data_IF_662459406461
#
_entry.id   IF_662459406461
#
_cell.length_a   1.000
_cell.length_b   1.000
_cell.length_c   1.000
_cell.angle_alpha   90.00
_cell.angle_beta   90.00
_cell.angle_gamma   90.00
#
_symmetry.space_group_name_H-M   'P 1'
#
loop_
_entity.id
_entity.type
_entity.pdbx_description
1 polymer ?
#
# COMPACT_ATOMS: atom_id res chain seq x y z
N UNK A 1 -4.46 -15.75 -10.61
CA UNK A 1 -3.32 -15.34 -9.32
C UNK A 1 -3.94 -14.22 -8.96
N UNK A 2 -3.83 -14.01 -7.97
CA UNK A 2 -4.22 -12.85 -7.09
C UNK A 2 -3.22 -12.19 -5.93
N UNK A 3 -2.81 -10.99 -6.39
CA UNK A 3 -1.77 -10.03 -5.62
C UNK A 3 -1.88 -8.89 -4.71
N UNK A 4 -1.49 -9.17 -3.73
CA UNK A 4 -1.96 -7.56 -3.03
C UNK A 4 -1.17 -6.95 -2.96
N UNK A 5 -1.54 -5.93 -3.58
CA UNK A 5 -0.10 -4.83 -3.99
C UNK A 5 -0.17 -3.29 -2.37
N UNK A 6 -1.17 -3.52 -1.16
CA UNK A 6 -0.51 -2.85 -0.67
C UNK A 6 -1.15 -3.13 1.29
N UNK A 7 -0.63 -3.70 1.58
CA UNK A 7 -0.68 -4.51 2.84
C UNK A 7 0.30 -3.36 4.01
N UNK A 8 0.58 -4.09 5.22
CA UNK A 8 1.16 -3.65 6.30
C UNK A 8 1.67 -4.59 7.33
N UNK A 9 2.45 -5.27 7.79
CA UNK A 9 3.22 -5.50 8.99
C UNK A 9 4.13 -5.02 9.99
N UNK A 10 3.47 -5.46 11.16
CA UNK A 10 4.50 -5.12 12.38
C UNK A 10 4.38 -5.89 13.53
N UNK A 11 5.76 -6.03 14.47
CA UNK A 11 6.05 -6.16 15.59
C UNK A 11 5.45 -5.43 16.83
N UNK A 12 5.62 -4.12 16.76
CA UNK A 12 5.04 -3.55 18.02
C UNK A 12 4.85 -1.87 16.96
N UNK A 13 3.21 -1.47 17.07
CA UNK A 13 3.26 -0.40 17.22
C UNK A 13 3.33 0.11 19.00
N UNK A 14 4.62 1.52 18.60
CA UNK A 14 5.23 1.90 19.55
C UNK A 14 5.41 3.60 19.23
N UNK A 15 5.18 4.35 18.42
CA UNK A 15 5.45 5.55 17.95
C UNK A 15 4.78 7.24 18.57
N UNK A 16 4.79 7.96 18.02
CA UNK A 16 4.08 9.04 17.59
C UNK A 16 4.17 10.08 16.29
N UNK A 17 2.71 10.60 15.96
CA UNK A 17 2.63 11.63 15.35
C UNK A 17 2.27 12.89 15.48
N UNK A 18 2.97 13.87 15.11
CA UNK A 18 2.60 15.56 15.62
C UNK A 18 2.76 15.49 16.81
N UNK A 19 3.49 14.79 17.75
CA UNK A 19 3.55 14.90 18.74
C UNK A 19 2.22 14.25 20.05
N UNK A 20 1.66 13.45 19.06
CA UNK A 20 0.46 12.98 19.78
C UNK A 20 1.15 11.01 19.52
N UNK A 21 0.93 10.62 21.14
CA UNK A 21 1.02 9.16 21.16
C UNK A 21 0.18 7.64 19.70
N UNK A 22 0.89 7.41 19.46
CA UNK A 22 0.56 5.88 18.50
C UNK A 22 1.16 4.87 19.28
N UNK A 23 0.17 3.63 19.70
CA UNK A 23 0.66 2.71 20.57
C UNK A 23 -0.16 1.58 20.93
N UNK A 24 0.19 0.26 20.68
CA UNK A 24 -0.66 -1.27 20.59
C UNK A 24 -1.10 -1.04 21.73
N UNK A 25 -2.18 -1.56 21.98
CA UNK A 25 -3.20 -1.66 22.84
C UNK A 25 -3.47 -3.49 23.03
N UNK A 26 -4.24 -4.44 23.77
CA UNK A 26 -4.48 -4.96 23.76
C UNK A 26 -5.78 -5.13 22.80
N UNK A 27 -6.49 -6.81 22.82
CA UNK A 27 -7.39 -7.11 21.62
C UNK A 27 -8.06 -6.25 20.53
N UNK A 28 -6.47 -5.79 19.71
CA UNK A 28 -6.61 -5.24 18.40
C UNK A 28 -6.69 -3.58 18.42
N UNK A 29 -6.70 -3.19 19.95
CA UNK A 29 -6.84 -1.79 20.19
C UNK A 29 -5.79 -1.19 20.14
N UNK A 30 -5.64 0.48 20.01
CA UNK A 30 -4.65 1.40 19.79
C UNK A 30 -4.91 2.54 20.54
N UNK A 31 -4.03 3.45 21.39
CA UNK A 31 -4.23 4.86 21.39
C UNK A 31 -3.47 4.95 19.67
N UNK A 32 -4.56 6.17 19.57
CA UNK A 32 -4.31 7.10 17.57
C UNK A 32 -4.19 8.16 18.01
N UNK A 33 -3.51 9.02 17.75
CA UNK A 33 -3.26 10.37 18.07
C UNK A 33 -4.28 10.81 19.49
N UNK A 34 -4.26 9.99 20.51
CA UNK A 34 -4.61 10.35 21.65
C UNK A 34 -5.58 10.24 21.72
N UNK A 35 -6.44 9.25 21.35
CA UNK A 35 -7.92 8.45 21.30
C UNK A 35 -7.56 6.87 21.51
N UNK A 36 -8.30 6.07 22.48
CA UNK A 36 -8.72 4.98 22.30
C UNK A 36 -9.25 4.39 20.81
N UNK A 37 -8.82 3.68 20.00
CA UNK A 37 -9.46 2.83 18.91
C UNK A 37 -9.24 1.68 18.49
N UNK A 38 -10.42 1.03 17.61
CA UNK A 38 -10.05 -0.25 17.01
C UNK A 38 -9.65 -0.29 15.60
N UNK A 39 -7.87 -0.30 15.79
CA UNK A 39 -7.02 -0.35 15.02
C UNK A 39 -7.10 -1.42 13.72
N UNK A 40 -7.46 -2.63 14.33
CA UNK A 40 -7.46 -4.15 13.62
C UNK A 40 -8.06 -4.99 14.60
N UNK A 41 -7.91 -6.59 13.94
CA UNK A 41 -9.65 -7.35 14.24
C UNK A 41 -9.39 -7.30 15.98
N UNK A 42 -9.89 -7.61 16.62
CA UNK A 42 -9.99 -7.74 18.12
C UNK A 42 -8.91 -9.36 18.41
N UNK A 43 -9.38 -10.23 17.07
CA UNK A 43 -8.59 -11.31 17.30
C UNK A 43 -6.79 -11.65 17.59
N UNK A 44 -6.79 -10.31 16.63
CA UNK A 44 -4.66 -9.82 17.00
C UNK A 44 -4.68 -9.65 18.14
N UNK A 45 -4.96 -10.59 19.60
CA UNK A 45 -4.84 -10.14 20.59
C UNK A 45 -3.82 -9.24 21.62
N UNK A 46 -2.41 -9.47 21.08
CA UNK A 46 -1.36 -9.03 21.79
C UNK A 46 -1.02 -7.36 20.84
N UNK A 47 -1.74 -6.98 20.15
CA UNK A 47 -1.86 -6.05 18.54
C UNK A 47 0.20 -6.38 17.39
N UNK A 48 0.34 -7.71 17.32
CA UNK A 48 1.50 -8.09 16.97
C UNK A 48 0.41 -8.33 15.57
N UNK A 49 1.02 -7.35 14.47
CA UNK A 49 0.37 -7.86 13.01
C UNK A 49 1.79 -8.58 12.19
N UNK A 50 2.40 -9.69 12.36
CA UNK A 50 3.32 -11.01 12.07
C UNK A 50 3.12 -11.36 10.42
N UNK A 51 4.00 -11.84 9.55
CA UNK A 51 4.15 -12.19 8.55
C UNK A 51 3.34 -13.76 8.82
N UNK A 52 3.40 -14.29 9.97
CA UNK A 52 2.61 -15.73 9.88
C UNK A 52 1.44 -15.58 9.81
N UNK A 53 0.39 -14.57 10.58
CA UNK A 53 -0.66 -14.39 10.79
C UNK A 53 -1.34 -13.66 9.51
N UNK A 54 -0.52 -13.16 9.06
CA UNK A 54 -0.86 -12.64 7.61
C UNK A 54 -0.81 -13.57 6.27
N UNK A 55 0.33 -14.38 6.29
CA UNK A 55 0.79 -15.92 5.25
C UNK A 55 -1.11 -16.85 5.46
N UNK A 56 -1.13 -16.99 6.71
CA UNK A 56 -2.35 -17.60 6.63
C UNK A 56 -3.42 -16.97 6.12
N UNK A 57 -3.93 -15.91 6.51
CA UNK A 57 -5.05 -14.79 5.66
C UNK A 57 -4.93 -15.28 4.28
N UNK A 58 -3.43 -15.22 4.00
CA UNK A 58 -3.35 -14.70 2.25
C UNK A 58 -3.35 -16.39 1.59
N UNK A 59 -2.84 -17.50 2.53
CA UNK A 59 -3.23 -19.16 2.20
C UNK A 59 -4.51 -19.08 1.85
N UNK A 60 -5.39 -18.83 3.39
CA UNK A 60 -6.71 -19.24 2.96
C UNK A 60 -7.67 -18.46 1.96
N UNK A 61 -7.30 -16.90 2.09
CA UNK A 61 -7.56 -16.37 0.38
C UNK A 61 -7.38 -16.30 -0.77
N UNK A 62 -6.27 -17.39 -1.19
CA UNK A 62 -5.82 -17.75 -2.41
C UNK A 62 -4.92 -16.49 -3.18
N UNK A 63 -4.06 -15.62 -2.21
CA UNK A 63 -3.71 -14.38 -2.18
C UNK A 63 -1.51 -14.89 -2.57
N UNK A 64 -1.38 -14.95 -3.99
CA UNK A 64 -0.17 -15.28 -3.55
C UNK A 64 0.99 -14.93 -3.47
N UNK A 65 0.86 -13.17 -3.28
CA UNK A 65 2.05 -12.46 -3.15
C UNK A 65 1.43 -11.07 -2.29
N UNK A 66 1.91 -10.36 -1.59
CA UNK A 66 1.65 -9.38 -1.03
C UNK A 66 2.81 -8.39 -0.98
N UNK A 67 2.66 -6.68 -1.49
CA UNK A 67 3.39 -5.60 -1.46
C UNK A 67 3.22 -5.21 0.14
N UNK A 68 4.45 -5.29 1.40
CA UNK A 68 4.24 -4.70 2.45
C UNK A 68 5.00 -2.84 2.36
N UNK A 69 4.00 -2.39 2.63
CA UNK A 69 4.43 -1.32 2.41
C UNK A 69 4.73 -0.35 4.04
N UNK A 70 5.33 0.53 4.57
CA UNK A 70 5.23 1.36 5.72
C UNK A 70 4.37 2.49 5.61
N UNK A 71 4.08 2.43 7.06
CA UNK A 71 3.30 4.14 7.32
C UNK A 71 3.72 4.47 8.53
N UNK A 72 3.88 5.61 8.85
CA UNK A 72 4.23 6.48 9.91
C UNK A 72 3.86 5.59 11.64
N UNK A 73 3.05 5.80 11.29
CA UNK A 73 1.43 5.82 12.10
C UNK A 73 1.71 3.99 12.66
N UNK A 74 2.48 3.06 12.04
CA UNK A 74 2.86 1.38 12.61
C UNK A 74 4.15 1.75 13.33
N UNK A 75 5.17 2.79 13.33
CA UNK A 75 6.96 3.13 13.55
C UNK A 75 7.40 2.01 12.58
N UNK A 76 8.59 2.79 12.58
CA UNK A 76 9.70 2.08 11.28
C UNK A 76 9.60 0.38 11.82
N UNK A 77 9.48 -0.12 10.86
CA UNK A 77 9.71 -1.77 11.21
C UNK A 77 10.89 -2.02 10.22
N UNK A 78 11.52 -1.55 9.59
CA UNK A 78 12.55 -1.85 8.55
C UNK A 78 13.57 -3.07 9.20
N UNK A 79 13.85 -3.72 10.19
CA UNK A 79 14.51 -4.28 10.88
C UNK A 79 13.68 -5.83 10.61
N UNK A 80 12.35 -5.73 11.04
CA UNK A 80 11.60 -6.58 10.62
C UNK A 80 11.17 -6.92 9.55
N UNK A 81 10.68 -5.85 8.61
CA UNK A 81 10.88 -6.32 7.15
C UNK A 81 11.97 -6.82 6.55
N UNK A 82 13.05 -6.46 6.96
CA UNK A 82 14.04 -7.10 6.07
C UNK A 82 14.56 -8.46 6.47
N UNK A 83 14.27 -8.74 7.62
CA UNK A 83 13.83 -10.67 7.82
C UNK A 83 12.75 -11.39 7.38
N UNK A 84 11.31 -10.52 7.06
CA UNK A 84 10.44 -11.09 6.40
C UNK A 84 10.80 -10.98 5.07
N UNK A 85 11.39 -10.15 4.23
CA UNK A 85 11.52 -10.45 2.79
C UNK A 85 12.58 -11.43 3.06
N UNK A 86 13.81 -11.72 3.36
CA UNK A 86 14.46 -12.58 3.60
C UNK A 86 14.14 -14.18 3.64
N UNK A 87 13.16 -13.93 4.54
CA UNK A 87 12.27 -15.59 5.23
C UNK A 87 11.53 -16.10 4.20
N UNK A 88 10.36 -15.05 3.56
CA UNK A 88 9.32 -15.31 2.65
C UNK A 88 9.44 -14.69 1.42
N UNK A 89 10.73 -14.87 0.46
CA UNK A 89 11.46 -13.89 -0.62
C UNK A 89 10.05 -13.80 -1.85
N UNK A 90 9.58 -15.23 -2.07
CA UNK A 90 8.26 -15.37 -3.09
C UNK A 90 6.67 -15.10 -2.60
N UNK A 91 6.85 -14.58 -1.47
CA UNK A 91 5.26 -14.51 -0.86
C UNK A 91 5.43 -12.56 -0.69
N UNK A 92 6.45 -12.03 -0.21
CA UNK A 92 6.41 -10.45 0.18
C UNK A 92 7.45 -10.00 -0.68
N UNK A 93 7.01 -8.65 -1.27
CA UNK A 93 8.13 -7.68 -1.83
C UNK A 93 7.81 -6.65 -0.66
N UNK A 94 8.71 -6.36 0.39
CA UNK A 94 9.25 -5.77 1.37
C UNK A 94 9.62 -3.72 0.93
N UNK A 95 8.94 -2.91 1.55
CA UNK A 95 9.41 -1.55 1.32
C UNK A 95 9.87 -1.26 2.41
N UNK A 96 11.29 -0.52 2.73
CA UNK A 96 12.05 0.27 3.49
C UNK A 96 11.33 1.96 3.82
N UNK A 97 11.31 2.41 4.47
CA UNK A 97 11.16 3.65 5.18
C UNK A 97 12.60 4.55 5.66
N UNK A 98 12.54 5.71 4.99
CA UNK A 98 13.35 6.54 5.63
C UNK A 98 12.56 7.41 6.81
N UNK A 99 13.72 7.97 7.43
CA UNK A 99 12.91 9.26 8.65
C UNK A 99 13.24 10.29 7.47
N UNK A 100 11.93 10.93 7.05
CA UNK A 100 11.50 11.88 6.07
C UNK A 100 12.13 13.35 6.73
N UNK A 101 12.02 14.13 8.51
CA UNK A 101 12.14 14.57 9.06
C UNK A 101 13.58 14.84 9.41
N UNK A 102 14.47 14.48 9.26
CA UNK A 102 15.81 14.06 10.14
C UNK A 102 17.20 14.06 9.05
N UNK A 103 16.97 14.82 7.77
CA UNK A 103 17.59 14.57 6.68
C UNK A 103 18.55 13.20 6.13
N UNK A 104 19.55 13.15 5.26
CA UNK A 104 20.58 12.40 4.87
C UNK A 104 19.78 10.77 4.71
N UNK A 105 18.45 11.90 3.46
CA UNK A 105 17.75 10.47 3.10
C UNK A 105 18.10 9.75 1.68
N UNK A 106 19.23 10.43 1.07
CA UNK A 106 20.38 9.76 0.22
C UNK A 106 20.95 8.43 0.99
N UNK A 107 21.74 8.65 1.70
CA UNK A 107 22.47 7.96 2.48
C UNK A 107 21.59 6.69 3.14
N UNK A 108 20.09 7.44 3.96
CA UNK A 108 19.54 5.99 4.56
C UNK A 108 18.79 5.28 2.85
N UNK A 109 18.63 5.71 2.31
CA UNK A 109 17.79 5.31 0.90
C UNK A 109 19.19 3.60 0.41
N UNK A 110 19.94 4.50 0.55
CA UNK A 110 21.50 3.63 -0.08
C UNK A 110 21.54 2.40 1.18
N UNK A 111 21.49 2.36 2.47
CA UNK A 111 21.19 1.71 3.66
C UNK A 111 20.12 1.01 3.17
N UNK A 112 19.06 1.10 2.85
CA UNK A 112 17.98 0.45 3.08
C UNK A 112 17.99 -1.10 1.72
N UNK A 113 18.52 0.06 0.35
CA UNK A 113 19.18 -0.67 -1.00
C UNK A 113 19.88 -1.78 -0.65
N UNK A 114 21.38 -1.49 0.14
CA UNK A 114 22.15 -2.25 -0.09
C UNK A 114 21.61 -3.43 1.56
N UNK A 115 20.05 -3.27 2.25
CA UNK A 115 19.68 -4.42 3.14
C UNK A 115 18.93 -5.32 2.03
N UNK A 116 18.57 -5.06 0.48
CA UNK A 116 17.71 -6.07 -0.29
C UNK A 116 16.56 -5.01 -0.08
N UNK A 117 15.88 -4.45 0.36
CA UNK A 117 14.33 -3.80 0.06
C UNK A 117 14.48 -3.20 -1.72
N UNK A 118 13.10 -3.83 -2.08
CA UNK A 118 13.23 -3.38 -3.10
C UNK A 118 12.03 -2.33 -4.05
N UNK A 119 11.79 -2.00 -2.65
CA UNK A 119 11.07 -0.36 -2.51
C UNK A 119 10.85 0.56 -1.78
N UNK A 120 11.03 1.63 -1.50
CA UNK A 120 10.47 2.99 -0.47
C UNK A 120 9.33 3.17 -0.49
N UNK A 121 9.05 3.36 0.41
CA UNK A 121 7.59 4.03 1.03
C UNK A 121 7.65 4.91 1.57
N UNK A 122 6.69 6.00 1.21
CA UNK A 122 6.86 7.37 1.74
C UNK A 122 5.04 7.75 2.05
N UNK A 123 4.29 7.86 3.43
CA UNK A 123 3.01 8.44 3.49
C UNK A 123 3.10 9.47 3.38
N UNK A 124 3.06 10.07 2.24
CA UNK A 124 3.49 11.68 1.97
C UNK A 124 2.36 12.90 2.38
N UNK A 125 1.34 12.60 2.94
CA UNK A 125 0.24 12.79 4.02
C UNK A 125 0.19 13.07 5.17
N UNK A 126 1.38 12.21 5.43
CA UNK A 126 2.09 12.52 6.98
C UNK A 126 3.15 13.49 7.20
N UNK A 127 3.72 13.71 5.84
CA UNK A 127 4.93 15.19 5.55
C UNK A 127 4.79 16.37 5.87
N UNK A 128 3.24 16.46 5.83
CA UNK A 128 2.69 18.02 5.90
C UNK A 128 1.93 18.08 7.79
N UNK A 129 2.80 18.44 8.38
CA UNK A 129 2.53 19.02 9.74
C UNK A 129 2.42 20.31 9.92
N UNK A 130 1.91 20.94 11.10
CA UNK A 130 1.56 22.14 11.40
C UNK A 130 2.77 22.73 11.71
N UNK A 131 3.09 23.46 10.66
CA UNK A 131 4.80 24.58 11.11
C UNK A 131 6.05 23.12 10.03
N UNK A 132 5.41 22.56 10.08
CA UNK A 132 7.05 21.83 9.22
C UNK A 132 6.03 20.61 7.62
N UNK A 133 6.77 21.07 6.80
CA UNK A 133 5.87 20.35 5.06
C UNK A 133 7.83 20.04 4.65
N UNK A 134 7.61 18.61 4.47
CA UNK A 134 8.17 17.79 3.85
C UNK A 134 7.81 18.17 2.49
N UNK A 135 8.70 18.87 1.58
CA UNK A 135 8.06 18.65 -0.51
C UNK A 135 8.77 17.67 -0.60
N UNK A 136 7.81 16.98 -1.67
CA UNK A 136 8.34 16.19 -2.80
C UNK A 136 9.26 15.86 -3.79
N UNK A 137 9.23 17.46 -4.19
CA UNK A 137 10.14 17.97 -5.17
C UNK A 137 11.44 18.75 -4.56
N UNK A 138 11.61 18.45 -3.12
CA UNK A 138 12.97 19.05 -2.52
C UNK A 138 14.20 18.32 -3.28
N UNK A 139 15.13 19.53 -2.85
CA UNK A 139 16.51 19.02 -3.70
C UNK A 139 16.73 17.54 -2.90
N UNK A 140 16.72 17.01 -1.65
CA UNK A 140 17.14 16.02 -1.08
C UNK A 140 16.15 15.12 -1.02
N UNK A 141 14.81 15.08 -1.44
CA UNK A 141 13.88 14.13 -1.93
C UNK A 141 14.24 13.91 -3.29
N UNK A 142 14.46 14.63 -4.09
CA UNK A 142 14.77 14.51 -5.35
C UNK A 142 15.81 13.68 -5.93
N UNK A 143 17.42 14.11 -5.14
CA UNK A 143 18.49 12.88 -5.05
C UNK A 143 17.81 11.75 -4.45
N UNK A 144 17.19 11.82 -3.32
CA UNK A 144 16.98 9.80 -3.57
C UNK A 144 16.05 9.43 -4.44
N UNK A 145 15.24 9.92 -4.89
CA UNK A 145 14.37 9.80 -6.02
C UNK A 145 15.54 9.29 -7.59
N UNK A 146 16.29 9.96 -7.88
CA UNK A 146 17.48 10.01 -8.75
C UNK A 146 18.26 8.59 -8.16
N UNK A 147 18.61 8.83 -7.34
CA UNK A 147 19.22 7.22 -6.84
C UNK A 147 18.11 6.23 -6.47
N UNK A 148 17.31 6.27 -6.57
CA UNK A 148 16.16 4.69 -6.44
C UNK A 148 16.09 4.72 -8.28
N UNK A 149 16.03 5.37 -8.84
CA UNK A 149 15.72 5.58 -10.49
C UNK A 149 16.67 4.31 -11.04
N UNK A 150 18.02 5.22 -10.45
CA UNK A 150 19.27 4.30 -10.89
C UNK A 150 19.68 2.87 -10.19
N UNK A 151 18.77 2.67 -9.03
CA UNK A 151 19.10 1.43 -8.52
C UNK A 151 17.86 0.30 -9.29
N UNK A 152 16.62 0.71 -9.81
CA UNK A 152 15.89 -0.17 -10.19
C UNK A 152 14.94 -0.38 -8.56
N UNK A 153 14.79 0.77 -8.00
CA UNK A 153 14.06 0.59 -6.57
C UNK A 153 12.27 1.32 -6.59
N UNK A 154 11.61 0.83 -7.12
CA UNK A 154 10.40 1.47 -6.72
C UNK A 154 9.99 2.32 -5.59
N UNK A 155 9.35 2.87 -5.55
CA UNK A 155 8.26 4.11 -4.85
C UNK A 155 6.98 3.74 -4.65
N UNK A 156 6.36 3.41 -3.27
CA UNK A 156 5.45 2.78 -2.95
C UNK A 156 4.73 4.51 -2.08
N UNK A 157 3.78 5.47 -2.59
CA UNK A 157 3.46 6.60 -2.19
C UNK A 157 2.21 6.83 -1.27
N UNK A 158 1.96 7.17 -1.19
CA UNK A 158 0.23 7.55 -0.59
C UNK A 158 0.35 8.98 -0.12
N UNK A 159 -0.38 9.54 -1.38
CA UNK A 159 -0.40 11.56 -1.34
C UNK A 159 -1.59 11.85 -0.23
N UNK A 160 -1.36 13.25 0.52
CA UNK A 160 -2.54 13.83 0.73
C UNK A 160 -3.37 14.19 -0.39
N UNK A 161 -4.60 14.04 0.66
CA UNK A 161 -6.35 14.29 0.16
C UNK A 161 -6.10 15.35 -0.96
N UNK A 162 -7.21 14.40 -2.39
CA UNK A 162 -7.01 15.67 -3.17
C UNK A 162 -5.95 16.10 -4.45
N UNK A 163 -5.25 16.99 -4.90
CA UNK A 163 -4.27 17.69 -5.32
C UNK A 163 -3.05 18.12 -4.53
N UNK A 164 -3.18 18.39 -3.53
CA UNK A 164 -2.31 19.16 -2.36
C UNK A 164 -1.34 18.56 -2.63
N UNK A 165 -0.38 17.38 -3.53
CA UNK A 165 1.28 17.14 -3.33
C UNK A 165 1.06 16.64 -5.11
N UNK A 166 0.00 16.75 -5.88
CA UNK A 166 0.15 16.13 -7.48
C UNK A 166 1.23 16.99 -8.79
N UNK A 167 1.16 18.41 -8.20
CA UNK A 167 2.18 19.42 -8.83
C UNK A 167 3.49 18.86 -7.99
N UNK A 168 3.91 18.22 -7.08
CA UNK A 168 5.07 17.91 -6.76
C UNK A 168 5.52 16.88 -7.39
N UNK A 169 4.32 15.74 -7.33
CA UNK A 169 4.78 14.59 -8.20
C UNK A 169 5.06 14.47 -9.42
N UNK A 170 4.30 15.25 -10.33
CA UNK A 170 4.50 15.91 -11.34
C UNK A 170 6.35 16.35 -11.86
N UNK A 171 6.45 16.74 -10.52
CA UNK A 171 8.12 17.49 -11.04
C UNK A 171 9.32 16.16 -10.70
N UNK A 172 8.54 15.19 -9.51
CA UNK A 172 9.38 14.14 -9.69
C UNK A 172 9.35 13.27 -10.63
N UNK A 173 7.98 12.63 -11.52
CA UNK A 173 7.82 12.37 -12.44
C UNK A 173 8.70 12.40 -13.43
N UNK A 174 8.82 14.13 -13.74
CA UNK A 174 9.41 15.26 -14.98
C UNK A 174 10.83 14.28 -14.95
N UNK A 175 11.41 14.97 -13.75
CA UNK A 175 13.27 14.71 -13.31
C UNK A 175 13.69 12.96 -13.30
N UNK A 176 12.31 12.27 -12.99
CA UNK A 176 12.98 11.01 -13.15
C UNK A 176 11.70 9.93 -13.77
N UNK A 177 11.79 9.98 -15.11
CA UNK A 177 11.02 9.38 -15.68
C UNK A 177 11.23 7.93 -16.29
N UNK A 178 12.17 6.93 -15.23
CA UNK A 178 11.99 6.03 -14.93
C UNK A 178 11.69 5.40 -13.87
N UNK A 179 11.82 6.03 -13.04
CA UNK A 179 11.38 5.63 -11.78
C UNK A 179 10.08 4.92 -11.72
N UNK A 180 9.81 4.27 -11.12
CA UNK A 180 8.42 2.96 -10.64
C UNK A 180 8.17 3.42 -9.87
N UNK A 181 6.71 4.19 -9.82
CA UNK A 181 5.83 4.92 -9.02
C UNK A 181 4.13 3.86 -8.73
N UNK A 182 4.07 3.54 -7.76
CA UNK A 182 2.74 3.02 -6.96
C UNK A 182 2.28 3.97 -5.82
N UNK A 183 1.01 4.84 -6.44
CA UNK A 183 0.52 5.69 -6.09
C UNK A 183 -1.04 5.35 -4.90
N UNK A 184 -0.45 5.54 -3.77
CA UNK A 184 -1.79 4.64 -2.86
C UNK A 184 -3.52 5.09 -3.53
N UNK A 185 -4.30 4.06 -2.57
CA UNK A 185 -5.62 4.42 -2.03
C UNK A 185 -6.53 4.68 -3.37
N UNK A 186 -6.40 5.07 -4.73
CA UNK A 186 -6.58 4.88 -5.66
C UNK A 186 -6.91 6.80 -5.46
N UNK A 187 -5.76 7.59 -4.36
CA UNK A 187 -5.97 9.24 -4.34
C UNK A 187 -7.03 9.00 -3.33
N UNK A 188 -7.92 8.33 -2.70
CA UNK A 188 -8.90 8.51 -1.39
C UNK A 188 -10.49 9.02 -2.41
N UNK A 189 -11.23 7.73 -2.97
CA UNK A 189 -11.73 7.89 -4.12
C UNK A 189 -13.79 8.63 -3.31
N UNK A 190 -13.63 8.60 -1.65
CA UNK A 190 -14.99 9.51 -1.54
C UNK A 190 -14.09 10.91 -0.92
N UNK A 191 -12.65 11.70 -1.52
CA UNK A 191 -12.72 12.81 -1.12
C UNK A 191 -12.49 13.46 -2.53
N UNK A 192 -12.57 14.78 -2.19
CA UNK A 192 -13.00 16.22 -3.46
C UNK A 192 -11.20 15.26 -4.86
N UNK A 193 -11.57 15.43 -5.47
CA UNK A 193 -10.28 15.87 -6.65
C UNK A 193 -8.85 14.96 -6.23
N UNK A 194 -9.40 13.50 -5.94
CA UNK A 194 -9.16 11.87 -6.03
C UNK A 194 -8.40 12.08 -7.57
N UNK A 195 -9.39 12.27 -8.98
CA UNK A 195 -9.10 11.51 -9.95
C UNK A 195 -7.33 12.39 -10.43
N UNK A 196 -7.34 13.70 -9.79
CA UNK A 196 -6.22 13.99 -10.02
C UNK A 196 -4.72 13.38 -10.02
N UNK A 197 -4.67 12.25 -8.52
CA UNK A 197 -3.49 11.52 -8.25
C UNK A 197 -3.58 10.33 -9.41
N UNK A 198 -4.93 9.57 -9.63
CA UNK A 198 -5.18 9.01 -11.08
C UNK A 198 -4.47 9.38 -12.02
N UNK A 199 -5.06 10.35 -12.22
CA UNK A 199 -4.02 11.32 -13.81
C UNK A 199 -2.66 10.76 -13.86
N UNK A 200 -1.58 10.90 -12.66
CA UNK A 200 -0.45 10.67 -12.81
C UNK A 200 0.15 9.36 -13.19
N UNK A 201 -1.12 8.34 -13.57
CA UNK A 201 -0.99 7.10 -14.22
C UNK A 201 -0.70 7.10 -15.50
N UNK A 202 -1.01 8.12 -16.09
CA UNK A 202 -0.92 8.53 -17.51
C UNK A 202 0.68 8.56 -18.38
N UNK A 203 1.42 8.66 -17.02
CA UNK A 203 3.01 8.82 -16.82
C UNK A 203 3.14 6.98 -17.30
N UNK A 204 3.92 6.36 -18.18
CA UNK A 204 4.48 5.47 -18.36
C UNK A 204 4.76 4.24 -16.71
N UNK A 205 5.32 4.98 -16.07
CA UNK A 205 5.75 4.17 -14.93
C UNK A 205 5.26 4.67 -13.56
N UNK A 206 4.46 4.73 -13.94
CA UNK A 206 2.70 5.12 -12.72
C UNK A 206 2.06 4.24 -13.13
N UNK A 207 1.55 3.70 -11.88
CA UNK A 207 0.14 2.61 -11.31
C UNK A 207 -0.15 3.35 -9.99
N UNK A 208 -1.51 2.88 -9.99
CA UNK A 208 -2.19 3.32 -8.83
C UNK A 208 -2.76 2.13 -8.04
N UNK A 209 -2.77 2.07 -7.13
CA UNK A 209 -3.56 1.21 -5.87
C UNK A 209 -4.16 1.23 -5.74
N UNK A 210 -5.53 0.05 -4.94
CA UNK A 210 -6.68 0.41 -4.89
C UNK A 210 -6.51 0.06 -3.09
N UNK A 211 -5.28 0.19 -2.41
CA UNK A 211 -4.98 0.08 -1.44
C UNK A 211 -6.36 0.35 -0.26
N UNK A 212 -7.44 -0.38 0.66
CA UNK A 212 -8.13 -0.36 1.46
C UNK A 212 -9.58 0.52 0.87
N UNK A 213 -9.72 0.62 -0.22
CA UNK A 213 -11.05 1.35 -1.21
C UNK A 213 -12.14 0.15 -0.20
N UNK A 214 -12.27 -0.70 0.24
CA UNK A 214 -13.45 -1.38 0.70
C UNK A 214 -13.78 -0.83 2.05
N UNK A 215 -13.16 -0.04 2.90
CA UNK A 215 -13.18 0.31 4.12
C UNK A 215 -13.66 1.86 3.83
N UNK A 216 -13.58 2.69 2.44
CA UNK A 216 -13.87 3.98 1.88
C UNK A 216 -15.18 4.17 1.61
N UNK A 217 -15.89 2.66 1.48
CA UNK A 217 -17.09 1.93 0.98
C UNK A 217 -17.82 1.61 2.18
N UNK A 218 -17.07 1.82 3.83
CA UNK A 218 -18.03 1.33 4.48
C UNK A 218 -19.24 1.54 4.57
N UNK A 219 -19.43 2.23 4.56
CA UNK A 219 -21.25 2.50 4.69
C UNK A 219 -21.91 1.77 3.69
N UNK A 220 -21.75 1.47 2.40
CA UNK A 220 -22.29 0.89 1.67
C UNK A 220 -22.35 -0.70 1.97
N UNK A 221 -23.11 -1.68 1.76
CA UNK A 221 -22.65 -2.94 2.22
C UNK A 221 -22.04 -3.88 0.66
N UNK A 222 -21.80 -4.96 1.31
CA UNK A 222 -21.54 -5.63 0.10
C UNK A 222 -22.20 -5.91 -0.85
N UNK A 223 -21.80 -5.91 -1.95
CA UNK A 223 -20.48 -6.20 -2.85
C UNK A 223 -19.97 -4.53 -3.32
N UNK A 224 -20.20 -3.66 -2.86
CA UNK A 224 -19.21 -2.48 -3.02
C UNK A 224 -19.81 -1.66 -4.05
N UNK A 225 -20.76 -0.91 -4.46
CA UNK A 225 -21.22 -1.04 -5.61
C UNK A 225 -20.50 0.46 -6.32
N UNK A 226 -20.03 1.45 -4.94
CA UNK A 226 -19.53 2.64 -5.14
C UNK A 226 -17.82 2.08 -4.96
N UNK A 227 -17.14 1.25 -5.06
CA UNK A 227 -15.69 0.47 -4.89
C UNK A 227 -15.91 0.18 -6.46
N UNK A 228 -17.16 -0.74 -7.02
CA UNK A 228 -16.16 -0.97 -8.56
C UNK A 228 -16.37 0.42 -9.39
N UNK A 229 -17.74 1.44 -8.79
CA UNK A 229 -17.72 2.64 -9.97
C UNK A 229 -16.56 2.74 -9.99
N UNK A 230 -16.30 3.31 -8.36
CA UNK A 230 -14.38 4.02 -8.58
C UNK A 230 -13.05 3.46 -9.43
N UNK A 231 -13.55 2.16 -9.02
CA UNK A 231 -12.23 1.30 -10.21
C UNK A 231 -12.69 1.96 -11.10
N UNK A 232 -14.11 2.09 -11.84
CA UNK A 232 -14.40 1.96 -13.38
C UNK A 232 -13.70 3.19 -13.85
N UNK A 233 -13.97 4.14 -13.11
CA UNK A 233 -14.03 5.25 -13.24
C UNK A 233 -12.71 6.17 -13.61
N UNK A 234 -11.35 5.36 -12.80
CA UNK A 234 -10.16 5.17 -12.81
C UNK A 234 -9.62 4.45 -14.23
N UNK A 235 -10.37 3.61 -14.10
CA UNK A 235 -9.97 3.08 -15.39
C UNK A 235 -10.25 3.45 -16.56
N UNK A 236 -11.35 4.62 -16.83
CA UNK A 236 -11.70 5.14 -17.89
C UNK A 236 -10.45 7.03 -18.00
N UNK A 237 -10.18 7.13 -17.12
CA UNK A 237 -8.98 7.83 -16.63
C UNK A 237 -7.81 7.72 -17.32
N UNK A 238 -7.28 6.25 -16.96
CA UNK A 238 -6.27 5.75 -17.20
C UNK A 238 -5.65 4.73 -17.89
N UNK A 239 -6.68 3.75 -17.88
CA UNK A 239 -6.67 2.26 -18.70
C UNK A 239 -6.58 1.65 -17.42
N UNK A 240 -7.33 0.17 -17.58
CA UNK A 240 -7.46 -1.08 -15.91
C UNK A 240 -5.59 -1.45 -16.41
N UNK A 241 -4.99 -1.19 -17.14
CA UNK A 241 -3.48 -1.89 -17.14
C UNK A 241 -2.43 -1.03 -16.41
N UNK A 242 -3.34 -0.05 -15.87
CA UNK A 242 -2.31 1.17 -14.82
C UNK A 242 -2.53 0.18 -12.94
N UNK A 243 -4.06 -0.02 -13.19
CA UNK A 243 -4.80 0.36 -12.05
C UNK A 243 -4.16 -1.35 -11.02
N UNK A 244 -3.86 -1.79 -9.83
CA UNK A 244 -4.12 -3.02 -9.25
C UNK A 244 -4.85 -2.90 -7.87
N UNK A 245 -5.50 -4.33 -7.43
CA UNK A 245 -5.36 -4.41 -5.91
C UNK A 245 -4.80 -4.09 -5.00
N UNK A 246 -5.16 -3.58 -4.01
CA UNK A 246 -4.61 -3.79 -2.45
C UNK A 246 -5.26 -3.61 -1.54
N UNK A 247 -4.92 -4.35 -0.18
CA UNK A 247 -6.21 -4.85 0.76
C UNK A 247 -6.42 -4.14 1.64
N UNK A 248 -4.85 -2.78 1.94
CA UNK A 248 -4.43 -2.29 3.06
C UNK A 248 -5.06 -3.10 4.29
N UNK A 249 -4.36 -4.34 4.02
CA UNK A 249 -4.84 -5.15 5.43
C UNK A 249 -3.32 -4.78 6.72
N UNK A 250 -3.56 -4.37 7.72
CA UNK A 250 -4.87 -5.41 8.65
C UNK A 250 -6.02 -4.37 8.72
N UNK A 251 -5.88 -3.44 8.28
CA UNK A 251 -6.98 -2.47 8.72
C UNK A 251 -8.66 -2.63 8.27
N UNK A 252 -8.13 -3.23 6.84
CA UNK A 252 -9.40 -3.65 5.92
C UNK A 252 -10.07 -5.02 6.54
N UNK A 253 -9.24 -5.66 7.38
CA UNK A 253 -10.19 -6.91 7.82
C UNK A 253 -10.52 -6.91 9.39
N UNK A 254 -10.78 -5.56 10.10
CA UNK A 254 -11.54 -5.17 11.05
C UNK A 254 -12.98 -5.05 10.49
N UNK A 255 -13.69 -4.81 9.15
CA UNK A 255 -14.66 -5.10 8.87
C UNK A 255 -15.01 -5.62 8.06
N UNK A 256 -14.31 -6.62 7.68
CA UNK A 256 -14.67 -7.74 6.66
C UNK A 256 -14.04 -8.92 6.34
N UNK A 257 -13.96 -9.79 6.26
CA UNK A 257 -12.94 -10.69 5.83
C UNK A 257 -12.01 -10.55 4.76
N UNK A 258 -10.51 -11.02 5.01
CA UNK A 258 -9.28 -10.70 3.93
C UNK A 258 -9.92 -10.92 2.06
N UNK A 259 -10.35 -12.05 2.17
CA UNK A 259 -11.49 -12.73 0.81
C UNK A 259 -12.44 -11.92 0.51
N UNK A 260 -13.17 -11.01 1.09
CA UNK A 260 -14.36 -9.91 0.54
C UNK A 260 -13.42 -8.97 0.42
N UNK A 261 -12.19 -8.57 0.75
CA UNK A 261 -11.22 -7.02 0.25
C UNK A 261 -11.30 -7.25 -1.76
N UNK A 262 -11.62 -8.54 -2.11
CA UNK A 262 -11.02 -8.72 -3.80
C UNK A 262 -12.44 -9.25 -4.27
N UNK A 263 -13.28 -10.19 -3.30
CA UNK A 263 -13.95 -11.26 -3.80
C UNK A 263 -15.59 -10.17 -4.32
N UNK A 264 -15.12 -9.19 -4.39
CA UNK A 264 -15.98 -8.04 -4.97
C UNK A 264 -16.15 -7.85 -6.29
N UNK A 265 -14.82 -7.99 -6.36
CA UNK A 265 -14.41 -7.51 -7.91
C UNK A 265 -14.41 -8.65 -8.72
N UNK A 266 -14.37 -10.16 -8.37
CA UNK A 266 -14.47 -11.56 -9.43
C UNK A 266 -15.94 -11.55 -9.22
N UNK A 267 -17.02 -10.78 -8.33
CA UNK A 267 -18.43 -11.45 -9.03
C UNK A 267 -19.31 -9.91 -9.19
N UNK A 268 -18.61 -9.18 -9.53
CA UNK A 268 -18.46 -8.16 -10.30
C UNK A 268 -19.13 -7.99 -11.85
N UNK A 269 -20.28 -7.73 -12.41
CA UNK A 269 -20.74 -7.53 -14.02
C UNK A 269 -20.29 -6.56 -14.40
N UNK A 270 -19.39 -5.64 -13.85
CA UNK A 270 -19.07 -3.92 -14.81
C UNK A 270 -17.32 -4.30 -15.07
N UNK A 271 -17.16 -5.22 -14.60
CA UNK A 271 -15.50 -6.27 -15.10
C UNK A 271 -15.95 -7.37 -16.21
N UNK A 272 -14.90 -7.50 -17.01
CA UNK A 272 -15.04 -8.48 -17.47
C UNK A 272 -13.49 -9.17 -17.10
N UNK A 273 -13.35 -10.47 -17.26
CA UNK A 273 -12.75 -11.49 -16.72
C UNK A 273 -11.05 -11.20 -16.89
N UNK A 274 -10.53 -10.47 -18.42
CA UNK A 274 -9.46 -9.77 -18.48
C UNK A 274 -9.15 -8.40 -17.67
N UNK A 275 -10.23 -7.78 -17.25
CA UNK A 275 -9.69 -6.35 -16.58
C UNK A 275 -9.50 -7.25 -14.97
N UNK A 276 -10.70 -8.18 -14.56
CA UNK A 276 -10.31 -8.68 -13.23
C UNK A 276 -8.94 -9.25 -13.32
N UNK A 277 -8.58 -10.39 -14.30
CA UNK A 277 -7.65 -11.06 -13.62
C UNK A 277 -6.23 -10.02 -13.65
N UNK A 278 -6.25 -8.80 -14.58
CA UNK A 278 -5.02 -8.12 -14.28
C UNK A 278 -4.84 -6.80 -13.20
N UNK A 279 -5.94 -6.28 -13.33
CA UNK A 279 -6.69 -5.00 -11.96
C UNK A 279 -6.10 -6.18 -10.72
N UNK A 280 -6.49 -7.54 -10.46
CA UNK A 280 -6.11 -8.32 -9.17
C UNK A 280 -4.74 -9.18 -8.98
N UNK A 281 -4.06 -9.12 -10.52
CA UNK A 281 -2.84 -9.33 -10.03
C UNK A 281 -1.43 -9.05 -10.98
N UNK A 282 -2.34 -9.50 -12.55
CA UNK A 282 -1.79 -9.16 -13.61
C UNK A 282 -0.54 -8.08 -13.23
N UNK A 283 -1.27 -6.77 -13.50
CA UNK A 283 -0.47 -5.48 -12.97
C UNK A 283 0.57 -5.11 -11.98
N UNK A 284 0.59 -5.75 -10.74
CA UNK A 284 1.13 -6.06 -10.11
C UNK A 284 2.32 -7.06 -9.77
N UNK A 285 1.98 -8.10 -10.98
CA UNK A 285 3.34 -8.98 -11.08
C UNK A 285 4.11 -8.44 -12.14
N UNK A 286 3.32 -7.56 -12.71
CA UNK A 286 4.48 -6.71 -13.74
C UNK A 286 4.71 -5.26 -13.26
N UNK A 287 4.54 -5.06 -12.62
CA UNK A 287 5.19 -3.55 -11.91
C UNK A 287 6.31 -4.22 -10.91
N UNK A 288 5.80 -5.08 -9.98
CA UNK A 288 6.64 -5.74 -8.94
C UNK A 288 8.25 -6.75 -9.30
N UNK A 289 7.89 -7.01 -10.54
CA UNK A 289 8.86 -8.21 -11.50
C UNK A 289 8.02 -9.34 -10.71
N UNK A 290 7.13 -9.63 -10.58
CA UNK A 290 6.89 -11.11 -9.48
C UNK A 290 6.29 -12.38 -10.51
N UNK A 291 7.62 -12.87 -11.37
CA UNK A 291 7.38 -13.86 -12.41
C UNK A 291 7.12 -15.51 -11.69
N UNK A 292 7.64 -15.77 -10.25
CA UNK A 292 7.48 -16.74 -10.16
C UNK A 292 7.34 -17.40 -8.96
N UNK A 293 5.53 -16.89 -8.80
CA UNK A 293 4.71 -17.20 -7.33
C UNK A 293 4.17 -18.75 -7.18
N UNK A 294 4.33 -18.52 -5.65
CA UNK A 294 3.70 -19.99 -5.39
C UNK A 294 2.27 -20.17 -5.55
N UNK A 295 2.18 -21.64 -6.00
CA UNK A 295 0.94 -22.17 -6.46
C UNK A 295 0.74 -22.29 -5.08
N UNK A 296 -0.65 -21.64 -4.90
CA UNK A 296 -1.37 -22.14 -3.47
C UNK A 296 -2.39 -23.28 -3.84
N UNK A 297 -2.33 -24.73 -2.76
CA UNK A 297 -3.11 -25.59 -3.21
C UNK A 297 -4.69 -24.86 -2.31
N UNK A 298 -5.60 -25.39 -3.20
CA UNK A 298 -7.32 -24.98 -3.17
C UNK A 298 -7.49 -25.88 -1.82
N UNK A 299 -8.00 -25.06 -0.88
CA UNK A 299 -7.89 -26.05 0.19
C UNK A 299 -9.95 -25.70 0.82
N UNK A 300 -10.79 -26.79 0.48
CA UNK A 300 -11.98 -26.77 0.29
C UNK A 300 -12.45 -26.11 1.71
N UNK A 301 -13.35 -25.06 1.69
CA UNK A 301 -14.37 -24.90 3.12
C UNK A 301 -14.83 -25.85 3.39
N UNK A 302 -15.07 -25.96 5.02
CA UNK A 302 -16.39 -26.92 5.15
C UNK A 302 -17.62 -26.94 4.29
N UNK A 303 -18.04 -25.44 3.96
CA UNK A 303 -19.81 -25.36 3.70
C UNK A 303 -19.53 -25.54 2.59
N UNK A 304 -18.44 -25.63 1.35
CA UNK A 304 -18.56 -26.40 -0.15
C UNK A 304 -19.01 -28.00 -0.16
#
# INVERSE_FOLDING_TARGET
>A
MIIDAHSHLWLKQDTSWNGLPIKSLKNGRSIFLGEEVQMIPPFIIDGVNSAEVFLSNMDYAQVSAAVVVQELIDGCQNDYLEEVGKKYPDRFVVCGMCDYFNGNLVSQAEGLIGRGFKGIAIPGHRLILDGQRVMLNSDEMMEMFKLMEKKDVFLSITLADGDVQVGEMQDVIAECPGLKIAVGHFGMPTRDRWQEQVKLARNKNVFVESGGITWLYNSEFYPFDGAIRAIREAADLVGMDKLMWGSDYPRTITAITYRMSYDFVLKSKEMTEEEKNIFLGGNAARFYGLGNLVELPYIKNMSE
#
